data_IF_027272033986
#
_entry.id   IF_027272033986
#
_cell.length_a   1.000
_cell.length_b   1.000
_cell.length_c   1.000
_cell.angle_alpha   90.00
_cell.angle_beta   90.00
_cell.angle_gamma   90.00
#
_symmetry.space_group_name_H-M   'P 1'
#
loop_
_entity.id
_entity.type
_entity.pdbx_description
1 polymer ?
#
# COMPACT_ATOMS: atom_id res chain seq x y z
N UNK A 1 -53.14 -24.27 -11.44
CA UNK A 1 -51.32 -24.53 -11.51
C UNK A 1 -51.15 -25.47 -10.40
N UNK A 2 -50.75 -26.64 -10.45
CA UNK A 2 -50.39 -27.51 -9.65
C UNK A 2 -49.32 -27.01 -8.39
N UNK A 3 -49.67 -27.47 -7.51
CA UNK A 3 -49.25 -27.53 -5.92
C UNK A 3 -47.36 -27.19 -6.11
N UNK A 4 -46.94 -28.43 -6.49
CA UNK A 4 -45.67 -28.74 -7.32
C UNK A 4 -44.47 -27.75 -8.20
N UNK A 5 -45.57 -27.52 -9.11
CA UNK A 5 -45.16 -26.16 -10.13
C UNK A 5 -44.96 -25.20 -9.37
N UNK A 6 -45.52 -24.62 -8.61
CA UNK A 6 -45.54 -23.63 -7.94
C UNK A 6 -44.16 -23.54 -6.80
N UNK A 7 -43.73 -24.83 -6.79
CA UNK A 7 -42.52 -24.88 -5.47
C UNK A 7 -41.29 -24.97 -6.20
N UNK A 8 -41.21 -25.15 -7.68
CA UNK A 8 -40.44 -25.21 -8.67
C UNK A 8 -40.05 -24.32 -9.04
N UNK A 9 -41.06 -23.71 -9.72
CA UNK A 9 -40.55 -21.92 -10.09
C UNK A 9 -40.39 -21.24 -8.33
N UNK A 10 -40.41 -21.23 -7.80
CA UNK A 10 -40.10 -20.77 -6.28
C UNK A 10 -38.47 -20.99 -5.92
N UNK A 11 -38.16 -22.33 -5.91
CA UNK A 11 -36.62 -22.88 -5.81
C UNK A 11 -36.04 -22.63 -6.86
N UNK A 12 -36.61 -22.21 -8.33
CA UNK A 12 -35.85 -21.59 -9.52
C UNK A 12 -35.35 -19.96 -9.28
N UNK A 13 -35.74 -19.45 -8.92
CA UNK A 13 -35.65 -17.95 -8.22
C UNK A 13 -34.88 -17.89 -7.41
N UNK A 14 -34.78 -19.00 -6.13
CA UNK A 14 -33.59 -18.47 -5.15
C UNK A 14 -32.46 -18.88 -5.65
N UNK A 15 -32.20 -20.04 -6.85
CA UNK A 15 -31.22 -20.53 -7.32
C UNK A 15 -30.72 -18.76 -7.84
N UNK A 16 -31.50 -18.64 -8.88
CA UNK A 16 -31.16 -17.89 -10.03
C UNK A 16 -29.92 -16.22 -9.08
N UNK A 17 -31.50 -15.76 -8.01
CA UNK A 17 -31.00 -14.67 -6.89
C UNK A 17 -29.43 -15.26 -6.26
N UNK A 18 -29.42 -16.76 -5.35
CA UNK A 18 -28.49 -16.77 -4.80
C UNK A 18 -27.30 -17.10 -5.45
N UNK A 19 -27.19 -17.43 -7.30
CA UNK A 19 -26.56 -17.34 -8.19
C UNK A 19 -25.46 -15.65 -8.28
N UNK A 20 -26.75 -15.33 -8.64
CA UNK A 20 -26.00 -13.60 -8.78
C UNK A 20 -25.22 -12.93 -7.76
N UNK A 21 -25.80 -13.53 -6.51
CA UNK A 21 -25.29 -12.68 -5.13
C UNK A 21 -23.87 -13.32 -5.33
N UNK A 22 -23.52 -14.68 -5.38
CA UNK A 22 -22.48 -15.72 -4.90
C UNK A 22 -21.06 -14.90 -6.14
N UNK A 23 -21.73 -14.73 -7.38
CA UNK A 23 -21.14 -14.21 -8.80
C UNK A 23 -20.34 -12.76 -8.30
N UNK A 24 -21.48 -12.05 -7.49
CA UNK A 24 -21.10 -10.53 -7.16
C UNK A 24 -20.20 -10.43 -6.23
N UNK A 25 -20.32 -11.23 -4.97
CA UNK A 25 -19.78 -11.18 -4.01
C UNK A 25 -17.70 -11.60 -4.64
N UNK A 26 -18.32 -12.61 -5.24
CA UNK A 26 -16.66 -12.98 -5.74
C UNK A 26 -16.34 -12.38 -6.99
N UNK A 27 -16.78 -11.01 -6.87
CA UNK A 27 -16.56 -9.69 -8.20
C UNK A 27 -16.04 -8.61 -7.26
N UNK A 28 -15.49 -8.85 -6.17
CA UNK A 28 -14.93 -7.96 -5.37
C UNK A 28 -13.77 -8.10 -5.83
N UNK A 29 -13.23 -7.20 -7.32
CA UNK A 29 -12.13 -7.54 -7.60
C UNK A 29 -10.92 -7.81 -7.17
N UNK A 30 -10.33 -8.91 -7.03
CA UNK A 30 -9.03 -8.56 -5.91
C UNK A 30 -7.69 -7.82 -7.13
N UNK A 31 -7.50 -7.16 -6.09
CA UNK A 31 -6.48 -5.60 -6.80
C UNK A 31 -5.66 -6.61 -7.68
N UNK A 32 -5.14 -5.77 -8.45
CA UNK A 32 -3.63 -6.49 -9.35
C UNK A 32 -2.21 -6.08 -8.52
N UNK A 33 -1.65 -6.58 -8.87
CA UNK A 33 -0.13 -6.88 -7.93
C UNK A 33 0.53 -4.95 -8.04
N UNK A 34 -0.14 -4.77 -9.54
CA UNK A 34 0.58 -3.12 -9.89
C UNK A 34 -0.34 -2.11 -8.48
N UNK A 35 -1.82 -2.42 -8.97
CA UNK A 35 -2.16 -1.95 -7.47
C UNK A 35 -2.09 -1.76 -6.02
N UNK A 36 -1.65 -3.28 -5.64
CA UNK A 36 -1.39 -3.15 -4.50
C UNK A 36 0.24 -2.53 -4.40
N UNK A 37 1.19 -2.66 -5.23
CA UNK A 37 2.46 -1.69 -5.09
C UNK A 37 2.40 -0.81 -5.31
N UNK A 38 1.34 -0.02 -6.16
CA UNK A 38 0.84 1.78 -5.50
C UNK A 38 0.48 2.11 -4.98
N UNK A 39 -0.59 1.68 -4.11
CA UNK A 39 -0.85 1.49 -2.42
C UNK A 39 0.23 1.62 -1.84
N UNK A 40 0.75 0.32 -2.16
CA UNK A 40 2.25 0.42 -1.09
C UNK A 40 2.90 1.60 -1.07
N UNK A 41 3.27 1.55 -2.26
CA UNK A 41 3.90 3.36 -2.58
C UNK A 41 3.81 4.44 -1.57
N UNK A 42 2.53 4.54 -2.27
CA UNK A 42 2.07 5.46 -1.21
C UNK A 42 1.48 5.73 0.30
N UNK A 43 1.35 4.17 1.24
CA UNK A 43 1.77 4.22 2.15
C UNK A 43 3.28 4.31 3.14
N UNK A 44 4.56 4.05 1.92
CA UNK A 44 5.44 3.85 2.42
C UNK A 44 6.11 6.00 2.27
N UNK A 45 5.81 6.65 0.90
CA UNK A 45 5.79 7.89 0.95
C UNK A 45 5.16 8.39 2.17
N UNK A 46 3.95 8.51 2.85
CA UNK A 46 3.31 9.17 3.96
C UNK A 46 3.78 8.63 5.08
N UNK A 47 4.25 7.62 5.36
CA UNK A 47 5.44 7.40 6.43
C UNK A 47 6.60 8.28 6.37
N UNK A 48 7.24 8.49 5.10
CA UNK A 48 8.77 9.00 4.64
C UNK A 48 8.19 10.88 5.48
N UNK A 49 7.17 11.02 4.65
CA UNK A 49 6.53 12.26 5.13
C UNK A 49 6.36 12.81 6.31
N UNK A 50 5.49 11.88 7.20
CA UNK A 50 4.87 12.14 8.51
C UNK A 50 6.45 11.56 9.58
N UNK A 51 7.16 10.53 9.41
CA UNK A 51 7.84 10.01 10.36
C UNK A 51 9.74 10.98 9.84
N UNK A 52 9.94 10.86 8.74
CA UNK A 52 11.55 11.32 8.18
C UNK A 52 11.60 13.13 8.58
N UNK A 53 12.30 13.69 9.19
CA UNK A 53 12.64 14.96 9.03
C UNK A 53 14.60 14.91 8.66
N UNK A 54 14.14 16.45 7.73
CA UNK A 54 15.67 16.63 7.31
C UNK A 54 16.34 17.39 8.08
N UNK A 55 17.39 17.30 8.25
CA UNK A 55 18.43 18.45 9.23
C UNK A 55 18.53 19.71 8.25
N UNK A 56 18.42 19.58 7.20
CA UNK A 56 18.34 21.03 6.82
C UNK A 56 16.92 22.13 7.05
N UNK A 57 16.20 22.10 7.59
CA UNK A 57 14.87 22.08 7.99
C UNK A 57 14.37 22.34 6.13
N UNK A 58 14.67 22.17 5.22
CA UNK A 58 13.93 21.90 4.04
C UNK A 58 12.46 20.66 4.22
N UNK A 59 11.61 21.23 3.59
CA UNK A 59 10.36 20.63 3.28
C UNK A 59 11.06 19.67 2.63
N UNK A 60 9.93 18.43 2.68
CA UNK A 60 9.93 17.31 2.15
C UNK A 60 9.12 17.52 0.92
N UNK A 61 9.52 17.45 -0.27
CA UNK A 61 8.98 18.11 -2.07
C UNK A 61 8.72 16.85 -2.68
N UNK A 62 10.02 16.23 -2.83
CA UNK A 62 10.23 15.08 -4.01
C UNK A 62 10.41 13.54 -3.34
N UNK A 63 9.99 12.59 -3.32
CA UNK A 63 9.95 11.47 -2.94
C UNK A 63 10.12 10.30 -4.98
N UNK A 64 11.52 9.78 -4.45
CA UNK A 64 11.57 8.72 -5.54
C UNK A 64 12.08 7.26 -4.96
N UNK A 65 11.12 6.42 -6.27
CA UNK A 65 11.25 5.11 -5.24
C UNK A 65 12.60 4.48 -6.23
N UNK A 66 13.42 4.01 -5.98
CA UNK A 66 14.40 3.69 -6.80
C UNK A 66 15.22 2.23 -6.44
N UNK A 67 13.88 1.43 -5.90
CA UNK A 67 14.29 0.20 -5.26
C UNK A 67 12.80 -0.13 -4.64
N UNK A 68 12.09 -0.98 -5.41
CA UNK A 68 10.83 -1.78 -4.60
C UNK A 68 10.88 -3.06 -4.72
N UNK A 69 11.46 -3.81 -3.52
CA UNK A 69 11.32 -5.52 -4.93
C UNK A 69 11.72 -6.28 -3.07
N UNK A 70 11.37 -7.96 -3.39
CA UNK A 70 10.95 -8.60 -2.28
C UNK A 70 12.56 -9.17 -2.63
N UNK A 71 13.15 -9.27 -0.96
CA UNK A 71 14.16 -10.11 -0.80
C UNK A 71 13.61 -11.96 -0.59
N UNK A 72 14.06 -12.52 -1.87
CA UNK A 72 13.61 -14.12 -2.03
C UNK A 72 14.52 -15.29 -0.83
N UNK A 73 15.31 -14.63 -0.05
CA UNK A 73 15.51 -15.24 0.92
C UNK A 73 15.18 -14.92 2.16
N UNK A 74 14.67 -13.99 2.40
CA UNK A 74 13.97 -13.16 3.69
C UNK A 74 12.85 -13.56 3.51
N UNK A 75 12.62 -12.79 2.29
CA UNK A 75 10.82 -13.02 2.11
C UNK A 75 10.62 -11.31 2.32
N UNK A 76 11.62 -10.35 2.92
CA UNK A 76 11.30 -9.02 3.03
C UNK A 76 11.54 -8.13 2.07
N UNK A 77 10.33 -7.44 1.64
CA UNK A 77 10.44 -6.05 0.99
C UNK A 77 11.66 -5.35 1.50
N UNK A 78 12.37 -4.87 0.20
CA UNK A 78 13.21 -3.56 0.63
C UNK A 78 13.17 -2.91 -0.58
N UNK A 79 12.89 -1.55 -0.10
CA UNK A 79 12.25 -0.19 -0.34
C UNK A 79 13.62 0.99 -0.09
N UNK A 80 14.49 1.52 -1.02
CA UNK A 80 14.83 2.85 -1.63
C UNK A 80 14.30 3.90 -1.95
N UNK A 81 14.01 4.44 -1.06
CA UNK A 81 13.68 6.20 -1.53
C UNK A 81 15.01 6.94 -1.62
N UNK A 82 14.42 8.30 -2.91
CA UNK A 82 15.74 9.59 -2.68
C UNK A 82 14.59 10.15 -2.57
N UNK A 83 14.86 11.50 -1.14
CA UNK A 83 14.16 12.32 -0.88
C UNK A 83 15.07 13.64 -1.51
N UNK A 84 13.77 14.62 -2.23
CA UNK A 84 14.63 15.62 -2.50
C UNK A 84 15.51 15.51 -3.68
N UNK A 85 15.59 14.13 -3.92
CA UNK A 85 17.10 14.67 -5.20
C UNK A 85 18.51 14.51 -3.84
N UNK A 86 18.58 14.31 -2.67
CA UNK A 86 19.31 14.68 -2.03
C UNK A 86 19.93 13.42 -0.64
N UNK A 87 18.52 13.13 -0.27
CA UNK A 87 18.84 11.76 0.94
C UNK A 87 18.32 11.09 0.55
N UNK A 88 19.18 9.94 0.83
CA UNK A 88 18.32 8.30 0.60
C UNK A 88 18.33 7.55 1.83
N UNK A 89 17.11 6.95 2.12
CA UNK A 89 16.34 6.29 2.91
C UNK A 89 16.21 4.76 2.68
N UNK A 90 16.35 3.71 3.20
CA UNK A 90 16.10 2.55 2.77
C UNK A 90 15.26 2.08 4.23
N UNK A 91 13.30 1.31 3.13
CA UNK A 91 12.68 0.91 4.11
C UNK A 91 12.74 -0.37 4.16
N UNK A 92 11.99 -1.37 5.01
CA UNK A 92 11.57 -2.65 5.11
C UNK A 92 10.41 -3.01 5.63
N UNK A 93 9.72 -3.93 4.80
CA UNK A 93 8.97 -4.82 5.93
C UNK A 93 8.64 -6.09 4.95
N UNK A 94 7.93 -7.02 6.06
CA UNK A 94 7.96 -7.99 5.69
C UNK A 94 6.64 -8.74 4.71
N UNK A 95 5.42 -8.09 4.70
CA UNK A 95 4.56 -8.03 3.51
C UNK A 95 3.80 -6.99 3.24
N UNK A 96 3.18 -6.54 2.68
CA UNK A 96 2.38 -5.27 2.13
C UNK A 96 1.33 -5.10 3.37
N UNK A 97 1.46 -3.49 4.08
CA UNK A 97 0.90 -3.15 4.97
C UNK A 97 1.10 -3.54 6.43
N UNK A 98 2.52 -4.22 6.45
CA UNK A 98 2.89 -4.36 7.77
C UNK A 98 3.82 -3.27 8.41
N UNK A 99 4.83 -3.01 9.67
CA UNK A 99 5.03 -2.47 10.05
C UNK A 99 6.50 -1.61 9.16
N UNK A 100 6.83 -0.85 8.65
CA UNK A 100 7.65 -0.01 8.48
C UNK A 100 9.06 0.08 9.32
N UNK A 101 9.50 -0.60 8.76
CA UNK A 101 11.49 -0.69 9.53
C UNK A 101 12.27 0.22 8.65
N UNK A 102 13.14 1.16 9.53
CA UNK A 102 13.96 1.82 8.65
C UNK A 102 15.55 0.86 8.78
N UNK A 103 16.00 0.57 8.07
CA UNK A 103 16.98 -0.52 7.27
C UNK A 103 18.49 0.74 7.16
N UNK A 104 18.77 1.63 7.52
CA UNK A 104 20.12 2.17 8.03
C UNK A 104 20.90 2.50 7.20
N UNK A 105 20.55 2.95 5.92
CA UNK A 105 21.10 4.03 4.70
C UNK A 105 21.27 5.29 4.78
N UNK A 106 21.88 6.57 5.26
CA UNK A 106 22.48 7.59 4.88
C UNK A 106 21.57 8.39 6.01
N UNK A 107 21.10 8.39 7.54
CA UNK A 107 21.15 9.33 8.28
C UNK A 107 21.91 10.38 8.93
N UNK A 108 23.01 10.87 7.95
CA UNK A 108 23.43 11.58 8.18
C UNK A 108 22.63 13.18 8.34
N UNK A 109 22.09 13.47 7.33
CA UNK A 109 21.07 14.27 6.96
C UNK A 109 19.83 14.02 7.42
N UNK A 110 19.16 13.31 8.26
CA UNK A 110 18.10 13.12 8.72
C UNK A 110 17.74 12.46 9.97
N UNK A 111 16.87 12.34 10.14
CA UNK A 111 15.90 12.03 11.74
C UNK A 111 14.43 11.17 11.04
N UNK A 112 14.54 10.12 11.47
CA UNK A 112 13.41 9.55 11.84
C UNK A 112 12.90 9.23 13.08
N UNK A 113 11.50 9.93 13.19
CA UNK A 113 10.66 9.79 14.68
C UNK A 113 10.11 8.09 14.56
N UNK A 114 10.43 7.57 15.76
CA UNK A 114 9.96 6.26 16.12
C UNK A 114 8.66 6.26 16.84
N UNK A 115 8.32 7.57 17.48
CA UNK A 115 7.02 7.49 17.93
C UNK A 115 5.55 7.41 17.42
N UNK A 116 4.95 6.32 17.68
CA UNK A 116 3.36 6.21 17.35
C UNK A 116 2.59 6.93 17.16
N UNK A 117 2.73 8.38 17.03
CA UNK A 117 1.83 9.27 16.85
C UNK A 117 1.05 9.52 15.37
N UNK A 118 -0.48 9.66 15.43
CA UNK A 118 -0.75 9.60 13.85
C UNK A 118 -0.31 10.27 12.65
N UNK A 119 -0.37 9.71 11.80
CA UNK A 119 0.04 11.00 10.59
C UNK A 119 -0.79 11.87 10.19
N UNK A 120 -0.40 12.97 10.38
CA UNK A 120 -0.52 14.81 10.02
C UNK A 120 -0.64 15.25 8.88
N UNK A 121 0.21 14.58 7.95
CA UNK A 121 0.80 15.31 6.57
C UNK A 121 0.08 14.22 5.95
N UNK A 122 -0.27 14.99 4.73
CA UNK A 122 -0.98 14.33 3.44
C UNK A 122 0.73 14.70 2.08
N UNK A 123 -0.18 13.67 1.54
CA UNK A 123 1.36 13.35 0.16
C UNK A 123 0.50 13.82 -1.25
N UNK A 124 -0.16 14.73 -0.73
CA UNK A 124 -1.05 15.55 -2.17
C UNK A 124 -0.22 16.57 -2.81
N UNK A 125 0.64 17.15 -2.38
CA UNK A 125 1.34 18.27 -2.38
C UNK A 125 2.93 17.98 -2.78
N UNK A 126 3.36 16.43 -2.85
CA UNK A 126 4.41 15.78 -2.43
C UNK A 126 4.69 15.17 -4.12
N UNK A 127 5.52 15.19 -5.23
CA UNK A 127 6.03 15.14 -6.28
C UNK A 127 6.47 13.40 -6.04
N UNK A 128 5.57 12.02 -6.43
CA UNK A 128 6.45 11.11 -6.42
C UNK A 128 6.76 10.38 -7.53
N UNK A 129 7.74 9.87 -7.66
CA UNK A 129 8.11 9.11 -8.58
C UNK A 129 7.98 7.49 -8.33
N UNK A 130 7.26 6.85 -9.23
CA UNK A 130 6.76 5.21 -8.72
C UNK A 130 7.74 4.73 -9.42
N UNK A 131 7.76 3.15 -9.07
CA UNK A 131 8.51 2.25 -9.21
C UNK A 131 7.31 0.94 -9.63
N UNK A 132 7.66 0.71 -10.64
CA UNK A 132 5.75 -0.16 -10.93
C UNK A 132 6.54 -1.43 -11.46
#
# INVERSE_FOLDING_TARGET
MNKRKKWGIIALVICIIGGIVMFSLNHQKEKTLEEKMRIEQDRMALFVVNRVKLKTQNSIETIEFIEFRKNETTGTWRITLVINGMATISLAEDAFGDVIRTSGYYLEDMAVDKTDIPYTKTINNIKISYLI
#
